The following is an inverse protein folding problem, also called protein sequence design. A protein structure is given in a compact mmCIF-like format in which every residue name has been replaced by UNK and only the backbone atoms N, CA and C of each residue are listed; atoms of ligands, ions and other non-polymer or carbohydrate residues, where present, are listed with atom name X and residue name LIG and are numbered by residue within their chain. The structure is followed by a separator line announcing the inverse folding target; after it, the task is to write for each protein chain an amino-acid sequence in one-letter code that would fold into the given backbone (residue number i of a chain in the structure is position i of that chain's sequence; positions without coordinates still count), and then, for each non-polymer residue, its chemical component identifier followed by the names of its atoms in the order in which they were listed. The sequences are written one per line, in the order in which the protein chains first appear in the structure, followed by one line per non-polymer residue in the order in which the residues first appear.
data_IF_476476903752
#
_entry.id   IF_476476903752
#
_cell.length_a   1.000
_cell.length_b   1.000
_cell.length_c   1.000
_cell.angle_alpha   90.00
_cell.angle_beta   90.00
_cell.angle_gamma   90.00
#
_symmetry.space_group_name_H-M   'P 1'
#
loop_
_entity.id
_entity.type
_entity.pdbx_description
1 polymer ?
#
# COMPACT_ATOMS: atom_id res chain seq x y z
N UNK A 1 26.73 -56.44 -46.87
CA UNK A 1 26.35 -55.89 -48.46
C UNK A 1 24.76 -56.16 -47.95
N UNK A 2 23.73 -55.26 -47.98
CA UNK A 2 22.20 -55.03 -47.98
C UNK A 2 21.64 -55.36 -46.38
N UNK A 3 21.24 -54.51 -45.98
CA UNK A 3 20.34 -53.69 -46.29
C UNK A 3 18.79 -53.66 -45.21
N UNK A 4 18.64 -52.31 -45.06
CA UNK A 4 16.81 -52.00 -44.40
C UNK A 4 16.18 -52.55 -43.33
N UNK A 5 15.31 -52.08 -42.48
CA UNK A 5 14.73 -50.43 -42.82
C UNK A 5 14.66 -50.37 -41.46
N UNK A 6 13.94 -49.17 -41.06
CA UNK A 6 13.03 -48.63 -40.36
C UNK A 6 12.53 -47.17 -40.49
N UNK A 7 11.17 -47.42 -40.66
CA UNK A 7 10.11 -46.25 -42.13
C UNK A 7 8.91 -46.72 -40.39
N UNK A 8 8.87 -44.76 -40.47
CA UNK A 8 7.76 -44.01 -40.73
C UNK A 8 6.77 -44.13 -39.06
N UNK A 9 6.83 -43.16 -38.73
CA UNK A 9 5.46 -42.61 -37.23
C UNK A 9 4.42 -43.25 -36.76
N UNK A 10 3.77 -42.63 -35.89
CA UNK A 10 3.02 -41.32 -35.71
C UNK A 10 3.43 -40.36 -34.61
N UNK A 11 3.43 -38.71 -35.46
CA UNK A 11 3.10 -37.72 -34.18
C UNK A 11 1.89 -38.00 -33.26
N UNK A 12 2.55 -38.03 -32.04
CA UNK A 12 2.43 -37.58 -31.28
C UNK A 12 2.13 -36.17 -30.37
N UNK A 13 0.91 -35.67 -30.07
CA UNK A 13 0.10 -34.71 -30.02
C UNK A 13 0.77 -34.10 -28.32
N UNK A 14 1.38 -32.88 -28.53
CA UNK A 14 1.77 -32.24 -26.98
C UNK A 14 0.86 -31.28 -26.98
N UNK A 15 -0.02 -31.66 -26.15
CA UNK A 15 -0.92 -30.95 -25.18
C UNK A 15 -0.21 -29.68 -24.29
N UNK A 16 -0.04 -28.96 -24.90
CA UNK A 16 0.67 -27.40 -24.45
C UNK A 16 -1.03 -27.51 -23.26
N UNK A 17 -0.65 -27.23 -21.62
CA UNK A 17 -1.42 -27.10 -20.72
C UNK A 17 -0.54 -25.97 -20.67
N UNK A 18 -1.66 -24.73 -21.49
CA UNK A 18 -1.62 -23.61 -21.15
C UNK A 18 -2.20 -23.12 -19.90
N UNK A 19 -1.14 -22.92 -18.45
CA UNK A 19 -1.31 -21.74 -17.03
C UNK A 19 -2.59 -20.97 -17.74
N UNK A 20 -3.23 -21.08 -16.57
CA UNK A 20 -4.21 -19.99 -16.45
C UNK A 20 -3.84 -18.82 -15.92
N UNK A 21 -3.62 -17.98 -16.76
CA UNK A 21 -3.04 -16.18 -17.09
C UNK A 21 -4.25 -16.04 -15.88
N UNK A 22 -3.50 -15.71 -14.28
CA UNK A 22 -4.86 -14.89 -13.52
C UNK A 22 -5.04 -13.21 -14.48
N UNK A 23 -5.31 -13.13 -15.17
CA UNK A 23 -5.62 -11.58 -15.75
C UNK A 23 -6.09 -10.51 -14.62
N UNK A 24 -4.44 -9.69 -14.30
CA UNK A 24 -4.95 -8.39 -13.59
C UNK A 24 -5.52 -7.45 -14.68
N UNK A 25 -6.77 -7.30 -14.14
CA UNK A 25 -7.75 -6.12 -14.88
C UNK A 25 -7.31 -5.11 -15.37
N UNK A 26 -6.37 -4.61 -16.11
CA UNK A 26 -5.68 -3.84 -16.93
C UNK A 26 -7.11 -2.66 -17.33
N UNK A 27 -7.75 -2.43 -17.40
CA UNK A 27 -9.10 -2.13 -17.81
C UNK A 27 -10.53 -1.48 -16.65
N UNK A 28 -10.30 0.27 -17.04
CA UNK A 28 -11.52 1.11 -16.80
C UNK A 28 -12.40 -0.13 -16.11
N UNK A 29 -12.89 0.28 -14.81
CA UNK A 29 -14.19 0.13 -14.21
C UNK A 29 -15.14 1.62 -14.59
N UNK A 30 -15.58 1.13 -15.39
CA UNK A 30 -17.19 2.01 -15.69
C UNK A 30 -18.06 0.97 -15.18
N UNK A 31 -18.37 1.21 -13.71
CA UNK A 31 -20.02 1.21 -13.48
C UNK A 31 -19.94 -0.31 -13.00
N UNK A 32 -19.63 0.20 -11.50
CA UNK A 32 -19.86 -0.57 -10.33
C UNK A 32 -19.16 -0.06 -8.80
N UNK A 33 -20.36 0.97 -8.17
CA UNK A 33 -19.55 1.16 -6.95
C UNK A 33 -18.95 -0.30 -6.11
N UNK A 34 -17.63 -0.47 -6.34
CA UNK A 34 -17.20 -1.65 -5.49
C UNK A 34 -16.63 -1.52 -4.49
N UNK A 35 -17.35 -1.55 -2.95
CA UNK A 35 -17.00 -2.21 -1.83
C UNK A 35 -16.20 -2.88 -1.73
N UNK A 36 -15.20 -2.90 -0.77
CA UNK A 36 -13.95 -3.58 -0.39
C UNK A 36 -14.34 -4.98 -0.06
N UNK A 37 -13.91 -5.94 -0.92
CA UNK A 37 -13.67 -7.30 -0.42
C UNK A 37 -12.42 -7.75 -0.66
N UNK A 38 -12.59 -9.38 -0.06
CA UNK A 38 -11.45 -9.60 0.44
C UNK A 38 -10.42 -10.18 -0.92
N UNK A 39 -10.92 -10.61 -1.99
CA UNK A 39 -10.04 -10.42 -2.86
C UNK A 39 -8.80 -9.44 -3.27
N UNK A 40 -9.42 -8.50 -2.64
CA UNK A 40 -8.64 -7.13 -3.00
C UNK A 40 -7.33 -6.58 -1.64
N UNK A 41 -8.07 -7.62 -0.41
CA UNK A 41 -6.55 -8.15 0.63
C UNK A 41 -5.49 -9.02 0.19
N UNK A 42 -5.75 -10.20 -0.55
CA UNK A 42 -4.93 -11.16 -0.86
C UNK A 42 -3.66 -10.77 -2.07
N UNK A 43 -2.45 -11.02 -1.26
CA UNK A 43 -1.11 -10.56 -1.72
C UNK A 43 -0.73 -11.17 -3.21
N UNK A 44 -0.68 -10.56 -4.52
CA UNK A 44 -0.03 -10.71 -5.44
C UNK A 44 0.23 -11.83 -5.79
N UNK A 45 1.09 -12.31 -5.31
CA UNK A 45 2.27 -13.05 -4.95
C UNK A 45 2.11 -14.04 -3.99
N UNK A 46 1.60 -14.13 -3.33
CA UNK A 46 1.04 -15.26 -1.99
C UNK A 46 1.28 -16.63 -2.58
N UNK A 47 2.36 -17.40 -2.01
CA UNK A 47 2.58 -18.94 -2.29
C UNK A 47 2.18 -19.00 -0.83
N UNK A 48 0.41 -20.34 -0.73
CA UNK A 48 0.15 -20.90 0.13
C UNK A 48 1.15 -21.92 0.16
N UNK A 49 1.74 -22.21 1.64
CA UNK A 49 2.85 -23.42 1.81
C UNK A 49 2.07 -24.35 2.86
N UNK A 50 1.83 -25.70 2.69
CA UNK A 50 0.94 -26.81 3.56
C UNK A 50 1.67 -26.94 4.28
N UNK A 51 1.76 -27.76 5.14
CA UNK A 51 2.35 -29.31 5.73
C UNK A 51 0.73 -30.34 6.16
N UNK A 52 1.39 -31.79 5.57
CA UNK A 52 0.40 -32.82 5.90
C UNK A 52 0.61 -33.02 7.38
N UNK A 53 -0.43 -33.53 7.76
CA UNK A 53 -0.89 -34.24 9.11
C UNK A 53 0.44 -34.87 9.49
N UNK A 54 0.74 -35.18 10.64
CA UNK A 54 1.52 -35.90 11.16
C UNK A 54 3.27 -35.63 11.28
N UNK A 55 3.15 -34.24 10.39
CA UNK A 55 4.53 -33.15 10.61
C UNK A 55 4.91 -32.75 12.21
N UNK A 56 6.30 -32.83 12.30
CA UNK A 56 6.68 -32.28 13.71
C UNK A 56 6.42 -31.43 13.62
N UNK A 57 6.00 -30.93 14.98
CA UNK A 57 5.70 -29.26 15.42
C UNK A 57 7.58 -28.52 15.14
N UNK A 58 8.59 -29.28 15.10
CA UNK A 58 9.67 -28.47 15.42
C UNK A 58 9.92 -28.35 13.85
N UNK A 59 9.69 -29.09 12.95
CA UNK A 59 9.98 -29.07 11.58
C UNK A 59 8.93 -27.97 10.64
N UNK A 60 7.94 -28.26 11.58
CA UNK A 60 6.98 -26.78 10.76
C UNK A 60 7.20 -25.39 11.78
N UNK A 61 7.95 -25.59 12.75
CA UNK A 61 8.35 -24.21 13.04
C UNK A 61 9.79 -23.79 12.55
N UNK A 62 10.32 -24.64 12.01
CA UNK A 62 11.90 -24.36 11.46
C UNK A 62 11.26 -23.94 9.95
N UNK A 63 10.19 -24.57 9.52
CA UNK A 63 10.28 -24.32 7.83
C UNK A 63 9.21 -22.65 7.77
N UNK A 64 8.86 -22.25 9.29
CA UNK A 64 7.78 -20.74 9.37
C UNK A 64 8.62 -19.92 9.57
N UNK A 65 10.00 -20.26 10.92
CA UNK A 65 11.26 -19.58 10.38
C UNK A 65 12.06 -19.33 9.22
N UNK A 66 12.13 -20.14 8.45
CA UNK A 66 13.29 -20.36 7.36
C UNK A 66 12.57 -19.06 6.19
N UNK A 67 10.98 -19.12 6.35
CA UNK A 67 9.95 -18.52 5.64
C UNK A 67 9.46 -17.27 5.98
N UNK A 68 9.73 -16.93 7.40
CA UNK A 68 8.99 -15.80 8.04
C UNK A 68 7.50 -15.83 7.65
N UNK A 69 7.03 -16.77 7.75
CA UNK A 69 5.08 -17.33 8.26
C UNK A 69 4.81 -16.96 9.33
N UNK A 70 3.78 -16.55 10.32
CA UNK A 70 3.34 -17.41 11.10
C UNK A 70 2.12 -18.27 11.39
N UNK A 71 1.98 -18.87 10.00
CA UNK A 71 0.71 -20.05 9.90
C UNK A 71 1.38 -20.89 9.10
N UNK A 72 0.81 -22.33 9.63
CA UNK A 72 1.23 -23.26 8.02
C UNK A 72 -0.60 -23.79 8.19
N UNK A 73 -1.80 -24.04 7.26
CA UNK A 73 -2.46 -24.66 6.85
C UNK A 73 -2.00 -26.53 6.74
N UNK A 74 -2.68 -27.01 7.71
CA UNK A 74 -2.30 -28.95 8.06
C UNK A 74 -3.28 -29.53 6.92
N UNK A 75 -2.87 -29.84 6.07
CA UNK A 75 -3.71 -30.69 5.05
C UNK A 75 -3.93 -32.57 5.47
N UNK A 76 -4.91 -33.00 5.28
CA UNK A 76 -5.03 -34.40 5.35
C UNK A 76 -4.39 -35.25 3.87
N UNK A 77 -4.45 -36.25 3.91
CA UNK A 77 -4.17 -37.18 2.44
C UNK A 77 -4.60 -36.52 1.47
N UNK A 78 -6.40 -36.49 1.51
CA UNK A 78 -6.77 -35.86 0.12
C UNK A 78 -6.97 -34.12 0.48
N UNK A 79 -6.00 -33.78 0.42
CA UNK A 79 -5.34 -32.37 0.49
C UNK A 79 -6.28 -31.15 0.61
N UNK A 80 -6.85 -31.84 2.03
CA UNK A 80 -8.11 -31.30 2.21
C UNK A 80 -7.65 -30.42 3.51
N UNK A 81 -7.91 -29.14 3.94
CA UNK A 81 -7.20 -28.28 5.19
C UNK A 81 -7.89 -28.84 6.13
N UNK A 82 -7.49 -29.20 7.17
CA UNK A 82 -8.08 -29.86 8.31
C UNK A 82 -7.85 -28.37 9.32
N UNK A 83 -7.10 -27.74 9.76
CA UNK A 83 -7.06 -26.56 10.57
C UNK A 83 -5.61 -26.26 10.04
N UNK A 84 -5.05 -25.08 11.05
CA UNK A 84 -4.01 -24.40 10.88
C UNK A 84 -3.18 -24.63 12.10
N UNK A 85 -1.58 -24.63 11.63
CA UNK A 85 -0.73 -24.20 12.64
C UNK A 85 -0.06 -23.69 13.09
N UNK A 86 -0.16 -22.61 13.99
CA UNK A 86 0.10 -21.22 14.38
C UNK A 86 1.61 -21.02 15.30
N UNK A 87 2.20 -20.21 15.78
CA UNK A 87 2.91 -20.17 16.89
C UNK A 87 1.78 -20.27 18.21
N UNK A 88 0.65 -19.21 18.10
CA UNK A 88 -0.38 -19.24 19.20
C UNK A 88 -0.79 -20.63 19.53
N UNK A 89 -1.29 -21.63 18.29
CA UNK A 89 -2.04 -22.43 18.83
C UNK A 89 -0.55 -23.50 19.75
N UNK A 90 0.51 -23.71 19.10
CA UNK A 90 1.76 -24.51 19.73
C UNK A 90 1.57 -23.90 21.05
N UNK A 91 2.10 -22.29 21.31
CA UNK A 91 2.36 -22.02 22.76
C UNK A 91 0.59 -22.01 23.76
N UNK A 92 -0.21 -22.16 23.08
CA UNK A 92 -1.33 -22.76 23.89
C UNK A 92 -1.40 -24.10 24.25
N UNK A 93 -1.09 -24.68 23.06
CA UNK A 93 -1.69 -26.58 23.56
C UNK A 93 -0.24 -27.24 23.88
N UNK A 94 1.18 -26.78 24.53
CA UNK A 94 2.35 -27.19 24.66
C UNK A 94 1.77 -26.95 26.30
N UNK A 95 1.42 -26.74 27.11
CA UNK A 95 0.72 -26.19 28.55
C UNK A 95 0.35 -28.08 28.70
N UNK A 96 -0.55 -28.35 27.96
CA UNK A 96 -1.42 -29.91 27.77
C UNK A 96 -0.12 -31.01 27.98
N UNK A 97 1.10 -30.61 27.20
CA UNK A 97 2.04 -32.02 27.34
C UNK A 97 2.67 -32.19 28.80
N UNK A 98 2.74 -33.35 28.61
CA UNK A 98 3.46 -33.82 29.52
C UNK A 98 5.12 -33.49 30.04
N UNK A 99 5.43 -32.92 31.07
CA UNK A 99 6.64 -32.17 30.92
C UNK A 99 8.04 -33.08 30.65
N UNK A 100 8.07 -34.10 30.70
CA UNK A 100 8.83 -35.07 30.40
C UNK A 100 8.75 -35.11 28.18
N UNK A 101 7.49 -35.08 27.89
CA UNK A 101 7.78 -34.90 26.34
C UNK A 101 8.28 -33.79 25.96
N UNK A 102 8.85 -33.79 24.57
CA UNK A 102 8.75 -32.89 23.88
C UNK A 102 7.98 -32.20 23.04
N UNK A 103 8.07 -31.06 23.29
CA UNK A 103 6.46 -30.50 22.65
C UNK A 103 6.91 -30.06 20.76
N UNK A 104 8.42 -30.05 20.74
CA UNK A 104 8.63 -30.08 19.05
C UNK A 104 8.64 -31.75 18.67
N UNK A 105 8.60 -32.32 19.31
CA UNK A 105 8.21 -33.80 18.51
C UNK A 105 6.73 -34.04 18.20
N UNK A 106 5.51 -33.14 19.08
CA UNK A 106 4.31 -33.47 18.73
C UNK A 106 3.98 -33.37 17.61
N UNK A 107 2.80 -34.31 16.87
CA UNK A 107 2.43 -34.15 15.59
C UNK A 107 1.54 -32.86 15.08
N UNK A 108 1.60 -32.24 14.12
CA UNK A 108 1.06 -30.11 14.05
C UNK A 108 -0.37 -30.55 14.21
N UNK A 109 -0.93 -32.02 13.76
CA UNK A 109 -1.96 -31.96 13.38
C UNK A 109 -3.22 -32.60 15.07
N UNK A 110 -2.52 -32.74 16.15
CA UNK A 110 -2.61 -32.60 17.61
C UNK A 110 -2.44 -30.91 18.23
N UNK A 111 -2.29 -29.99 17.47
CA UNK A 111 -1.46 -28.38 17.84
C UNK A 111 -2.30 -27.45 16.44
N UNK A 112 -3.18 -27.80 16.22
CA UNK A 112 -3.78 -27.02 15.09
C UNK A 112 -4.86 -26.12 15.80
N UNK A 113 -5.13 -24.99 15.31
CA UNK A 113 -6.43 -23.89 15.64
C UNK A 113 -7.14 -23.91 14.56
N UNK A 114 -8.29 -23.72 14.68
CA UNK A 114 -9.59 -23.45 13.49
C UNK A 114 -9.55 -22.17 13.04
N UNK A 115 -8.98 -21.31 12.24
CA UNK A 115 -9.14 -20.36 11.25
C UNK A 115 -10.49 -20.85 10.13
N UNK A 116 -11.17 -19.55 10.41
CA UNK A 116 -12.51 -19.36 9.24
C UNK A 116 -12.34 -18.90 7.84
N UNK A 117 -13.03 -19.82 7.39
CA UNK A 117 -12.77 -19.34 6.16
C UNK A 117 -14.43 -18.75 5.09
N UNK A 118 -13.35 -17.99 4.34
CA UNK A 118 -14.08 -17.00 3.52
C UNK A 118 -14.15 -16.63 1.97
N UNK A 119 -15.19 -16.26 1.42
CA UNK A 119 -15.08 -16.11 0.37
C UNK A 119 -14.66 -15.14 -0.47
N UNK A 120 -13.62 -14.71 -1.44
CA UNK A 120 -13.14 -13.64 -2.64
C UNK A 120 -14.13 -12.36 -2.45
N UNK A 121 -15.24 -12.74 -2.73
CA UNK A 121 -16.29 -11.92 -2.89
C UNK A 121 -16.91 -11.02 -1.69
N UNK A 122 -16.70 -11.93 -0.21
CA UNK A 122 -17.00 -11.37 1.13
C UNK A 122 -16.70 -9.68 1.35
N UNK A 123 -17.59 -9.39 1.98
CA UNK A 123 -17.31 -7.78 2.07
C UNK A 123 -15.84 -8.07 3.21
N UNK A 124 -15.03 -6.84 3.52
CA UNK A 124 -14.29 -6.71 4.21
C UNK A 124 -14.62 -6.46 5.79
N UNK A 125 -15.61 -5.49 5.93
CA UNK A 125 -16.27 -5.18 6.95
C UNK A 125 -16.80 -6.29 7.88
N UNK A 126 -17.50 -6.99 7.33
CA UNK A 126 -18.18 -8.98 7.67
C UNK A 126 -16.91 -9.36 8.24
N UNK A 127 -15.56 -9.15 7.53
CA UNK A 127 -14.39 -10.32 8.68
C UNK A 127 -13.23 -9.76 9.01
N UNK A 128 -13.60 -8.35 9.40
CA UNK A 128 -12.67 -7.66 10.20
C UNK A 128 -12.85 -8.42 11.52
N UNK A 129 -13.55 -8.55 12.19
CA UNK A 129 -14.10 -9.51 13.61
C UNK A 129 -12.72 -10.46 13.90
N UNK A 130 -13.16 -11.39 12.74
CA UNK A 130 -12.75 -12.58 12.76
C UNK A 130 -10.90 -12.40 12.47
N UNK A 131 -10.60 -11.58 11.33
CA UNK A 131 -9.07 -11.01 11.40
C UNK A 131 -8.86 -10.42 12.55
N UNK A 132 -9.51 -9.32 13.17
CA UNK A 132 -8.90 -9.20 14.93
C UNK A 132 -8.70 -10.16 15.19
N UNK A 133 -9.19 -11.12 15.64
CA UNK A 133 -9.72 -12.25 17.20
C UNK A 133 -8.67 -13.04 16.34
N UNK A 134 -8.51 -13.86 15.39
CA UNK A 134 -7.57 -14.58 14.65
C UNK A 134 -6.39 -14.42 14.35
N UNK A 135 -6.10 -13.47 14.09
CA UNK A 135 -4.90 -12.81 13.18
C UNK A 135 -4.64 -12.95 12.13
N UNK A 136 -5.64 -14.23 11.38
CA UNK A 136 -6.30 -14.29 9.65
C UNK A 136 -7.32 -15.02 9.89
N UNK A 137 -7.79 -15.08 8.46
CA UNK A 137 -8.74 -15.98 7.70
C UNK A 137 -8.39 -16.63 6.61
N UNK A 138 -8.91 -17.68 6.43
CA UNK A 138 -9.02 -18.59 5.13
C UNK A 138 -9.87 -17.87 4.26
N UNK A 139 -9.23 -18.29 2.84
CA UNK A 139 -9.86 -18.02 1.61
C UNK A 139 -9.94 -18.99 0.73
N UNK A 140 -11.11 -19.30 0.48
CA UNK A 140 -11.74 -20.24 -0.26
C UNK A 140 -12.47 -21.48 0.42
N UNK A 141 -12.25 -22.45 0.89
CA UNK A 141 -12.76 -23.47 1.39
C UNK A 141 -11.78 -24.42 1.63
N UNK A 142 -11.95 -25.66 2.15
CA UNK A 142 -11.42 -26.73 2.88
C UNK A 142 -10.46 -28.03 1.74
N UNK A 143 -11.45 -27.73 0.59
CA UNK A 143 -10.73 -28.36 -0.36
C UNK A 143 -10.11 -27.54 -1.72
N UNK A 144 -10.19 -26.35 -1.25
CA UNK A 144 -9.41 -25.14 -2.13
C UNK A 144 -8.48 -24.37 -1.12
N UNK A 145 -8.19 -23.79 -0.67
CA UNK A 145 -7.58 -22.88 0.18
C UNK A 145 -6.71 -22.01 -1.21
N UNK A 146 -7.24 -21.01 -1.62
CA UNK A 146 -6.55 -19.68 -2.21
C UNK A 146 -5.54 -18.86 -1.79
N UNK A 147 -6.13 -18.64 -0.62
CA UNK A 147 -5.32 -17.22 -0.12
C UNK A 147 -4.73 -17.41 1.49
N UNK A 148 -4.15 -16.70 2.14
CA UNK A 148 -4.71 -16.57 3.66
C UNK A 148 -4.42 -14.89 4.16
N UNK A 149 -5.37 -14.67 4.44
CA UNK A 149 -5.30 -12.95 4.68
C UNK A 149 -5.18 -12.66 5.89
N UNK A 150 -4.34 -11.64 6.34
CA UNK A 150 -3.61 -11.30 7.79
C UNK A 150 -3.77 -9.94 8.31
N UNK A 151 -4.09 -9.73 9.37
CA UNK A 151 -4.29 -8.21 9.95
C UNK A 151 -3.07 -7.32 9.19
N UNK A 152 -1.64 -7.81 8.50
CA UNK A 152 -0.68 -7.64 8.16
C UNK A 152 -0.99 -6.79 6.57
N UNK A 153 -2.20 -7.71 5.74
CA UNK A 153 -2.58 -7.67 4.95
C UNK A 153 -3.51 -6.55 4.88
N UNK A 154 -4.28 -6.53 5.75
CA UNK A 154 -5.58 -5.54 5.98
C UNK A 154 -4.45 -4.37 5.96
N UNK A 155 -3.81 -3.93 7.58
CA UNK A 155 -2.65 -2.65 7.34
C UNK A 155 -2.18 -2.57 6.49
N UNK A 156 -1.77 -3.35 5.56
CA UNK A 156 -1.01 -2.79 3.97
C UNK A 156 -1.72 -2.11 2.96
N UNK A 157 -2.99 -3.18 3.17
CA UNK A 157 -3.91 -2.66 1.93
C UNK A 157 -4.17 -1.33 2.38
N UNK A 158 -4.36 -0.93 3.61
CA UNK A 158 -4.91 0.49 4.03
C UNK A 158 -4.26 2.08 3.69
N UNK A 159 -2.88 0.97 4.27
CA UNK A 159 -1.51 1.96 3.90
C UNK A 159 -1.14 2.18 2.09
N UNK A 160 -1.38 1.27 1.59
CA UNK A 160 -1.28 1.89 -0.02
C UNK A 160 -2.51 2.87 -0.67
N UNK A 161 -3.81 2.70 -0.14
CA UNK A 161 -5.08 3.40 -0.10
C UNK A 161 -4.54 5.16 0.58
N UNK A 162 -4.26 5.16 1.89
CA UNK A 162 -4.25 6.24 2.49
C UNK A 162 -2.88 7.04 2.10
N UNK A 163 -1.78 6.21 1.78
CA UNK A 163 -0.63 6.93 1.24
C UNK A 163 -0.32 7.87 0.55
N UNK A 164 -0.73 8.53 -0.24
CA UNK A 164 -1.17 9.65 -1.16
C UNK A 164 -2.10 10.66 -0.45
N UNK A 165 -2.99 10.26 0.58
CA UNK A 165 -3.14 11.34 1.48
C UNK A 165 -2.76 12.08 2.31
N UNK A 166 -1.59 11.18 2.96
CA UNK A 166 -0.62 11.55 3.92
C UNK A 166 0.37 11.95 3.40
N UNK A 167 1.03 12.04 2.26
CA UNK A 167 2.08 12.59 1.37
C UNK A 167 1.36 14.16 1.01
N UNK A 168 0.57 14.11 0.58
CA UNK A 168 0.11 15.47 -0.13
C UNK A 168 -0.36 16.35 1.30
N UNK A 169 -0.51 15.92 2.36
CA UNK A 169 -0.85 16.52 3.49
C UNK A 169 0.75 17.11 3.91
N UNK A 170 1.37 16.10 3.75
CA UNK A 170 2.98 16.62 4.60
C UNK A 170 3.60 17.73 3.89
N UNK A 171 3.45 17.38 2.27
CA UNK A 171 3.74 18.70 1.16
C UNK A 171 3.24 19.88 1.65
N UNK A 172 1.88 19.86 1.77
CA UNK A 172 1.32 21.14 1.53
C UNK A 172 1.82 21.50 3.43
N UNK A 173 1.84 21.36 4.38
CA UNK A 173 1.98 21.58 5.51
C UNK A 173 3.71 22.19 5.93
N UNK A 174 4.58 21.16 5.30
CA UNK A 174 5.91 21.66 5.03
C UNK A 174 5.88 22.83 4.07
N UNK A 175 5.22 22.94 2.66
CA UNK A 175 5.55 24.09 2.35
C UNK A 175 4.82 25.53 3.14
N UNK A 176 3.34 25.23 3.66
CA UNK A 176 3.27 26.51 4.53
C UNK A 176 4.04 26.96 5.45
N UNK A 177 4.65 25.80 6.20
CA UNK A 177 5.66 25.93 7.28
C UNK A 177 7.11 26.76 6.93
N UNK A 178 7.48 26.42 5.45
CA UNK A 178 8.74 27.11 4.80
C UNK A 178 8.21 28.37 4.52
N UNK A 179 6.68 28.85 3.88
CA UNK A 179 6.37 29.91 3.85
C UNK A 179 6.70 31.19 4.71
N UNK A 180 6.07 30.77 6.09
CA UNK A 180 5.71 30.96 7.23
C UNK A 180 7.18 31.34 7.73
N UNK A 181 8.68 30.74 7.55
CA UNK A 181 9.90 31.12 7.89
C UNK A 181 10.09 32.19 7.02
N UNK A 182 9.77 32.37 5.80
CA UNK A 182 10.49 33.41 4.59
C UNK A 182 9.73 34.57 4.96
N UNK A 183 8.51 35.15 5.28
CA UNK A 183 7.86 36.30 5.23
C UNK A 183 6.86 36.43 6.53
N UNK A 184 7.30 37.67 6.93
CA UNK A 184 5.72 37.95 7.72
C UNK A 184 4.43 37.63 6.80
N UNK A 185 3.29 37.83 7.88
CA UNK A 185 2.03 37.67 7.43
C UNK A 185 2.18 39.21 6.08
N UNK A 186 2.13 40.09 6.40
CA UNK A 186 1.99 41.74 5.87
C UNK A 186 2.56 41.26 4.39
N UNK A 187 4.14 40.75 4.19
CA UNK A 187 4.61 40.16 2.98
C UNK A 187 4.61 39.33 2.02
N UNK A 188 3.07 38.19 2.65
CA UNK A 188 2.78 37.22 1.98
C UNK A 188 1.68 37.90 1.22
N UNK A 189 1.00 38.66 2.20
CA UNK A 189 -0.41 39.52 2.14
C UNK A 189 0.15 40.24 0.43
N UNK A 190 1.22 41.03 0.44
CA UNK A 190 1.40 41.86 -0.37
C UNK A 190 1.77 40.88 -2.12
N UNK A 191 2.39 39.51 -1.33
CA UNK A 191 2.70 38.12 -2.40
C UNK A 191 1.65 37.86 -3.08
N UNK A 192 0.14 37.83 -2.37
CA UNK A 192 -0.65 37.20 -2.91
C UNK A 192 -1.59 38.45 -4.06
N UNK A 193 -1.34 39.08 -3.58
CA UNK A 193 -2.02 40.32 -3.68
C UNK A 193 -1.23 41.02 -5.01
N UNK A 194 0.11 40.46 -5.64
CA UNK A 194 0.66 40.45 -6.65
C UNK A 194 -0.09 39.32 -7.53
N UNK A 195 0.18 38.24 -7.25
CA UNK A 195 -0.38 37.15 -8.11
C UNK A 195 -2.09 37.44 -8.62
N UNK A 196 -2.67 38.09 -7.74
CA UNK A 196 -4.15 38.09 -8.15
C UNK A 196 -4.36 39.62 -8.86
N UNK A 197 -3.61 40.59 -9.02
CA UNK A 197 -2.96 41.14 -10.08
C UNK A 197 -3.02 41.14 -11.57
N UNK A 198 -2.63 39.69 -11.37
CA UNK A 198 -2.17 39.04 -12.80
C UNK A 198 -3.56 38.57 -13.44
N UNK A 199 -3.96 38.12 -12.57
CA UNK A 199 -5.51 37.37 -12.89
C UNK A 199 -6.60 38.29 -13.12
N UNK A 200 -7.20 38.78 -14.24
CA UNK A 200 -8.12 39.95 -14.85
C UNK A 200 -9.78 40.58 -13.25
N UNK A 201 -9.57 39.35 -12.65
CA UNK A 201 -10.53 39.65 -11.56
C UNK A 201 -10.22 39.48 -10.09
N UNK A 202 -9.37 40.83 -10.26
CA UNK A 202 -9.10 41.82 -8.82
C UNK A 202 -9.72 42.40 -8.24
N UNK A 203 -11.16 42.43 -8.69
CA UNK A 203 -11.98 43.84 -8.02
C UNK A 203 -13.04 43.13 -6.83
N UNK A 204 -13.24 41.79 -7.34
CA UNK A 204 -14.08 40.89 -5.87
C UNK A 204 -13.25 40.56 -4.60
N UNK A 205 -12.51 40.25 -4.67
CA UNK A 205 -11.43 39.65 -3.92
C UNK A 205 -10.48 40.98 -2.77
N UNK A 206 -10.26 41.96 -3.25
CA UNK A 206 -9.35 42.60 -2.04
C UNK A 206 -9.96 42.79 -0.97
N UNK A 207 -11.23 42.92 -0.70
CA UNK A 207 -12.08 43.52 0.34
C UNK A 207 -11.98 41.97 1.81
N UNK A 208 -11.58 40.77 1.44
CA UNK A 208 -11.43 39.55 1.69
C UNK A 208 -10.06 39.43 2.47
N UNK A 209 -9.56 40.26 2.04
CA UNK A 209 -7.82 40.01 2.52
C UNK A 209 -7.27 40.45 4.10
N UNK A 210 -7.93 41.09 4.90
CA UNK A 210 -7.48 42.07 5.30
C UNK A 210 -7.31 40.74 7.09
N UNK A 211 -7.65 39.87 6.88
CA UNK A 211 -8.36 38.96 8.00
C UNK A 211 -7.30 37.29 7.34
N UNK A 212 -6.77 37.10 6.12
CA UNK A 212 -6.37 35.94 5.28
C UNK A 212 -4.89 35.25 5.63
N UNK A 213 -5.25 33.89 6.36
CA UNK A 213 -4.23 32.96 7.06
C UNK A 213 -3.93 32.29 5.78
N UNK A 214 -2.57 32.05 6.14
CA UNK A 214 -2.06 30.65 4.79
C UNK A 214 -2.46 29.06 5.29
N UNK A 215 -3.09 28.67 6.30
CA UNK A 215 -4.12 27.80 5.98
C UNK A 215 -5.62 27.85 5.33
N UNK A 216 -5.89 29.52 5.00
CA UNK A 216 -6.91 29.26 4.09
C UNK A 216 -6.91 29.06 2.48
N UNK A 217 -5.52 29.34 2.07
CA UNK A 217 -5.08 29.17 1.01
C UNK A 217 -4.89 27.28 0.57
N UNK A 218 -5.81 26.78 -0.89
CA UNK A 218 -5.50 25.74 -1.23
C UNK A 218 -4.36 25.49 -1.93
N UNK A 219 -3.63 23.95 -2.21
CA UNK A 219 -2.39 23.88 -2.70
C UNK A 219 -1.81 24.46 -3.58
N UNK A 220 -3.05 24.69 -4.55
CA UNK A 220 -2.71 25.86 -5.93
C UNK A 220 -2.85 27.35 -5.73
N UNK A 221 -3.30 28.09 -4.74
CA UNK A 221 -3.04 29.56 -4.60
C UNK A 221 -1.33 29.11 -4.08
N UNK A 222 -1.15 28.50 -2.63
CA UNK A 222 0.03 28.29 -2.40
C UNK A 222 1.58 27.68 -3.65
N UNK A 223 0.82 27.52 -4.54
CA UNK A 223 2.35 27.10 -5.23
C UNK A 223 1.92 28.23 -5.99
N UNK A 224 0.59 29.00 -6.54
CA UNK A 224 0.90 30.45 -7.19
C UNK A 224 1.98 31.31 -6.61
N UNK A 225 1.79 31.69 -5.29
CA UNK A 225 2.56 32.98 -4.21
C UNK A 225 3.70 32.14 -4.35
N UNK A 226 4.03 31.24 -3.93
CA UNK A 226 5.47 30.25 -4.36
C UNK A 226 6.10 30.79 -5.32
N UNK A 227 5.39 30.48 -6.43
CA UNK A 227 6.22 30.51 -7.77
C UNK A 227 6.58 31.87 -8.81
N UNK A 228 5.92 32.57 -7.76
CA UNK A 228 5.82 33.68 -9.00
C UNK A 228 7.12 34.78 -8.82
N UNK A 229 7.54 34.94 -9.94
CA UNK A 229 8.99 35.68 -9.92
C UNK A 229 9.55 36.48 -8.86
N UNK A 230 8.16 37.18 -8.78
CA UNK A 230 9.30 38.48 -8.07
C UNK A 230 8.93 38.27 -6.42
N UNK A 231 8.29 37.36 -6.21
CA UNK A 231 8.14 37.09 -4.25
C UNK A 231 8.97 35.84 -4.51
N UNK A 232 9.43 34.76 -5.47
CA UNK A 232 10.38 33.84 -4.97
C UNK A 232 11.72 34.44 -4.68
N UNK A 233 11.94 35.78 -5.50
CA UNK A 233 13.50 36.09 -5.46
C UNK A 233 13.53 36.51 -4.59
N UNK A 234 12.42 37.57 -3.79
CA UNK A 234 12.88 38.36 -2.97
C UNK A 234 12.34 37.67 -1.35
N UNK A 235 11.63 36.67 -1.23
CA UNK A 235 11.15 35.98 0.16
C UNK A 235 11.88 34.88 0.22
N UNK A 236 11.31 33.62 -1.19
CA UNK A 236 11.63 32.26 -0.79
C UNK A 236 12.92 31.68 -1.27
N UNK A 237 13.72 32.54 -1.59
CA UNK A 237 15.00 31.70 -2.22
C UNK A 237 16.02 31.05 -1.21
N UNK A 238 16.10 31.60 -0.67
CA UNK A 238 17.05 31.20 0.86
C UNK A 238 16.44 29.88 1.85
N UNK A 239 14.57 29.81 1.66
CA UNK A 239 14.38 29.08 1.90
C UNK A 239 14.09 27.64 1.60
N UNK A 240 13.20 27.64 0.27
CA UNK A 240 13.18 26.76 -0.59
C UNK A 240 14.12 26.64 -1.82
N UNK A 241 15.52 27.18 -1.82
CA UNK A 241 16.39 27.33 -2.87
C UNK A 241 16.93 27.96 -3.81
N UNK A 242 17.82 28.17 -4.34
CA UNK A 242 17.98 29.03 -5.39
C UNK A 242 17.49 29.16 -6.17
N UNK A 243 17.01 27.75 -7.17
CA UNK A 243 16.54 27.73 -8.24
C UNK A 243 14.98 27.44 -8.39
N UNK A 244 14.55 28.50 -8.84
CA UNK A 244 12.73 28.58 -8.63
C UNK A 244 12.48 27.08 -9.83
N UNK A 245 13.28 26.67 -10.69
CA UNK A 245 12.99 25.90 -11.74
C UNK A 245 12.30 24.92 -11.12
N UNK A 246 13.85 24.56 -10.67
CA UNK A 246 13.74 23.05 -9.71
C UNK A 246 12.62 22.84 -8.62
N UNK A 247 12.55 24.11 -7.84
CA UNK A 247 10.97 23.97 -7.11
C UNK A 247 9.93 23.80 -7.86
N UNK A 248 9.91 24.52 -8.78
CA UNK A 248 8.82 24.56 -9.70
C UNK A 248 8.80 23.31 -10.36
N UNK A 249 9.49 22.69 -11.17
CA UNK A 249 9.79 21.24 -11.58
C UNK A 249 9.07 20.05 -10.72
N UNK A 250 9.59 20.04 -9.34
CA UNK A 250 9.18 19.60 -8.16
C UNK A 250 7.70 19.09 -8.07
N UNK A 251 6.75 20.72 -7.38
CA UNK A 251 5.98 20.68 -6.81
C UNK A 251 4.98 20.68 -7.86
N UNK A 252 4.88 21.13 -9.05
CA UNK A 252 4.07 21.48 -10.55
C UNK A 252 2.90 20.09 -10.14
N UNK A 253 3.78 18.88 -10.24
CA UNK A 253 2.79 17.03 -10.42
C UNK A 253 2.42 16.70 -9.40
N UNK A 254 2.61 17.37 -8.05
CA UNK A 254 1.70 17.18 -7.14
C UNK A 254 0.14 17.97 -7.29
N UNK A 255 0.16 18.79 -7.81
CA UNK A 255 -1.03 19.64 -7.76
C UNK A 255 -1.73 18.16 -8.33
N UNK A 256 -1.54 18.19 -9.97
CA UNK A 256 -1.98 16.95 -10.66
C UNK A 256 -2.40 16.09 -10.00
N UNK A 257 -1.39 15.01 -9.17
CA UNK A 257 -1.74 14.37 -8.18
C UNK A 257 -3.12 14.38 -6.77
N UNK A 258 -3.07 15.68 -6.40
CA UNK A 258 -3.42 16.12 -5.52
C UNK A 258 -5.02 16.05 -6.42
N UNK A 259 -5.26 16.92 -7.42
CA UNK A 259 -6.40 16.98 -8.10
C UNK A 259 -6.84 15.30 -8.67
N UNK A 260 -6.16 14.66 -8.57
CA UNK A 260 -6.97 12.83 -9.35
C UNK A 260 -7.34 12.37 -7.62
N UNK A 261 -6.64 12.85 -6.48
CA UNK A 261 -6.42 11.97 -5.14
C UNK A 261 -8.05 12.72 -4.55
N UNK A 262 -8.51 13.82 -4.56
CA UNK A 262 -9.67 14.78 -4.07
C UNK A 262 -10.75 14.71 -4.81
N UNK A 263 -10.29 14.44 -6.29
CA UNK A 263 -11.73 14.37 -6.96
C UNK A 263 -11.34 12.81 -7.60
N UNK A 264 -11.23 11.72 -6.69
CA UNK A 264 -11.39 10.27 -6.88
C UNK A 264 -11.18 9.84 -8.06
N UNK A 265 -9.85 10.53 -8.93
CA UNK A 265 -10.11 10.22 -10.68
C UNK A 265 -9.44 8.91 -10.93
N UNK A 266 -9.60 7.96 -10.24
CA UNK A 266 -8.96 6.72 -10.15
C UNK A 266 -7.82 6.60 -9.42
N UNK A 267 -7.27 5.22 -9.53
CA UNK A 267 -5.74 4.85 -8.55
C UNK A 267 -4.76 5.56 -8.90
N UNK A 268 -3.66 6.16 -7.77
CA UNK A 268 -2.78 7.00 -7.71
C UNK A 268 -1.33 5.58 -7.93
N UNK A 269 -0.49 5.78 -8.96
CA UNK A 269 0.48 4.97 -9.21
C UNK A 269 1.56 4.92 -9.01
N UNK A 270 2.82 3.79 -8.70
CA UNK A 270 3.42 4.14 -8.21
C UNK A 270 4.56 5.29 -8.75
N UNK A 271 4.15 5.68 -9.94
CA UNK A 271 5.65 6.26 -10.34
C UNK A 271 4.72 7.72 -9.75
N UNK A 272 3.34 8.23 -9.59
CA UNK A 272 2.99 9.44 -8.98
C UNK A 272 3.22 9.34 -7.36
N UNK A 273 3.04 8.30 -6.67
CA UNK A 273 3.87 8.16 -5.40
C UNK A 273 5.46 8.23 -5.64
N UNK A 274 6.28 7.88 -6.57
CA UNK A 274 7.43 8.36 -6.43
C UNK A 274 7.53 9.92 -6.54
N UNK A 275 6.61 10.27 -7.09
CA UNK A 275 6.54 11.99 -7.37
C UNK A 275 6.25 12.78 -6.40
N UNK A 276 5.61 12.53 -5.28
CA UNK A 276 5.01 12.93 -4.21
C UNK A 276 6.02 12.87 -3.26
N UNK A 277 7.34 11.42 -3.24
CA UNK A 277 8.18 10.96 -2.17
C UNK A 277 9.26 12.34 -2.46
N UNK A 278 9.37 12.72 -4.05
CA UNK A 278 10.61 13.21 -4.06
C UNK A 278 10.23 14.90 -3.85
N UNK A 279 8.81 15.31 -3.62
CA UNK A 279 8.47 16.27 -3.20
C UNK A 279 8.60 16.53 -1.66
N UNK A 280 8.22 15.51 -1.22
CA UNK A 280 8.24 15.63 0.23
C UNK A 280 9.87 15.32 1.01
N UNK A 281 10.95 14.55 0.13
CA UNK A 281 11.78 14.61 0.58
C UNK A 281 12.72 16.10 0.29
N UNK A 282 12.23 17.06 -0.70
CA UNK A 282 13.14 18.24 -0.94
C UNK A 282 12.11 19.24 -0.15
N UNK A 283 10.87 19.24 0.60
CA UNK A 283 10.56 20.11 1.33
C UNK A 283 11.46 19.74 3.07
N UNK A 284 11.35 18.71 3.12
CA UNK A 284 12.06 17.71 4.42
C UNK A 284 13.60 18.12 4.39
N UNK A 285 14.49 17.85 3.57
CA UNK A 285 15.69 18.50 3.31
C UNK A 285 15.97 20.14 3.25
N UNK A 286 14.71 21.26 3.40
CA UNK A 286 14.68 22.23 3.52
C UNK A 286 14.43 22.47 5.02
N UNK A 287 12.96 22.15 5.56
CA UNK A 287 13.25 21.99 7.21
C UNK A 287 13.99 21.63 8.10
N UNK A 288 15.05 20.70 7.45
CA UNK A 288 16.04 20.72 8.54
C UNK A 288 17.47 21.13 8.18
N UNK A 289 18.26 21.84 7.13
CA UNK A 289 18.49 22.98 6.60
C UNK A 289 18.29 24.47 7.83
N UNK A 290 17.14 24.69 8.03
CA UNK A 290 16.73 25.71 8.63
C UNK A 290 16.83 25.18 10.44
N UNK A 291 16.52 23.90 10.51
CA UNK A 291 17.01 23.53 12.06
C UNK A 291 17.96 23.31 12.47
N UNK A 292 19.29 23.39 11.60
CA UNK A 292 20.47 23.57 11.77
C UNK A 292 21.12 24.84 11.62
N UNK A 293 20.30 25.66 11.76
CA UNK A 293 20.80 27.03 11.16
C UNK A 293 20.27 28.07 12.22
#
# INVERSE_FOLDING_TARGET
MRGFGFDAAPTGMRRQLSSPEVAVPQGGLRGSVGFVRIAQLVPLEQEVVTVPIGTEAGSALDLMEARGFDQLPVVNPLSRVIGVFTYRSFSQQIVHLRTQDDPRAAPVDDLIEELRFVRPSDNVEEILPWIDSDNAVLVGDDDRLLAIVTASDVTSFLWRRTRPFVLLQDIELATRELMRSACSDSELFDCLAAVLATEEDAAHSAASLEDFALEDLTLHELHSVLLHKASYGRYFRTTFGRSRELVQSTLEPVREIRNKVVHFRGFVSDEEIGTLLRAAALLRRRLLIREGA
#
